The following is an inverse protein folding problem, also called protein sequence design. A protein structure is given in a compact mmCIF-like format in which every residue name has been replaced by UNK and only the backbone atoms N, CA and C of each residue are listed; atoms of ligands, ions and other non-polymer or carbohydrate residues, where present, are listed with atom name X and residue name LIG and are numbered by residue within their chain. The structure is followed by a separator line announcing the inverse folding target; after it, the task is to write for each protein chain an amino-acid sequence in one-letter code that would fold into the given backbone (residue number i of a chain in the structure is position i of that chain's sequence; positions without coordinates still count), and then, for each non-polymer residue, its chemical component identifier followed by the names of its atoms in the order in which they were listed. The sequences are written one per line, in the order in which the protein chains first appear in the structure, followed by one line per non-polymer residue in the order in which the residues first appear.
data_IF_848047983744
#
_entry.id   IF_848047983744
#
_cell.length_a   1.000
_cell.length_b   1.000
_cell.length_c   1.000
_cell.angle_alpha   90.00
_cell.angle_beta   90.00
_cell.angle_gamma   90.00
#
_symmetry.space_group_name_H-M   'P 1'
#
loop_
_entity.id
_entity.type
_entity.pdbx_description
1 polymer ?
#
# COMPACT_ATOMS: atom_id res chain seq x y z
N UNK A 1 18.81 4.27 28.14
CA UNK A 1 17.91 3.19 27.57
C UNK A 1 16.65 3.49 26.82
N UNK A 2 16.49 3.31 25.31
CA UNK A 2 15.40 4.12 24.87
C UNK A 2 13.87 3.02 25.41
N UNK A 3 13.40 4.17 25.44
CA UNK A 3 11.95 3.28 26.41
C UNK A 3 11.39 2.71 24.99
N UNK A 4 10.09 1.53 25.64
CA UNK A 4 9.81 0.03 25.19
C UNK A 4 8.93 1.01 24.09
N UNK A 5 8.29 2.17 24.11
CA UNK A 5 7.31 3.06 23.25
C UNK A 5 8.17 3.65 22.10
N UNK A 6 9.33 4.67 22.46
CA UNK A 6 10.30 4.64 21.17
C UNK A 6 10.44 3.80 20.23
N UNK A 7 11.38 2.55 20.87
CA UNK A 7 11.57 1.44 20.31
C UNK A 7 9.99 0.84 19.22
N UNK A 8 8.95 0.96 19.32
CA UNK A 8 8.06 0.87 18.49
C UNK A 8 7.80 1.49 17.26
N UNK A 9 7.82 2.79 17.54
CA UNK A 9 7.27 3.72 16.53
C UNK A 9 8.34 3.84 15.62
N UNK A 10 9.82 3.32 15.62
CA UNK A 10 10.93 3.41 15.13
C UNK A 10 10.76 1.95 14.54
N UNK A 11 10.31 1.24 14.63
CA UNK A 11 9.98 -0.07 14.06
C UNK A 11 9.30 -0.12 12.80
N UNK A 12 7.73 0.41 13.18
CA UNK A 12 7.06 0.99 12.45
C UNK A 12 7.33 1.73 11.47
N UNK A 13 8.34 3.10 11.66
CA UNK A 13 8.86 3.84 10.32
C UNK A 13 9.78 3.28 9.92
N UNK A 14 10.52 2.02 9.70
CA UNK A 14 11.30 1.43 9.02
C UNK A 14 10.57 0.39 8.31
N UNK A 15 9.73 -0.36 8.73
CA UNK A 15 8.82 -1.16 7.85
C UNK A 15 8.17 -0.67 6.81
N UNK A 16 6.84 0.62 7.53
CA UNK A 16 7.09 1.60 6.50
C UNK A 16 7.72 2.45 5.30
N UNK A 17 8.95 2.49 5.50
CA UNK A 17 10.19 3.10 4.60
C UNK A 17 10.30 2.08 3.78
N UNK A 18 10.35 0.71 4.03
CA UNK A 18 10.64 -0.46 3.49
C UNK A 18 9.96 -0.75 2.43
N UNK A 19 8.65 -0.99 3.10
CA UNK A 19 7.50 -0.90 2.13
C UNK A 19 6.99 -0.14 1.02
N UNK A 20 7.25 1.69 1.31
CA UNK A 20 6.95 2.30 -0.03
C UNK A 20 8.12 2.29 -0.72
N UNK A 21 9.49 1.86 -0.54
CA UNK A 21 10.71 1.80 -0.99
C UNK A 21 10.30 0.53 -2.46
N UNK A 22 9.67 -0.79 -1.70
CA UNK A 22 9.45 -1.96 -2.31
C UNK A 22 8.55 -1.44 -3.70
N UNK A 23 7.06 -0.73 -2.90
CA UNK A 23 6.24 -0.61 -4.13
C UNK A 23 6.43 0.25 -5.17
N UNK A 24 7.62 1.25 -4.72
CA UNK A 24 8.49 1.98 -5.73
C UNK A 24 8.97 1.03 -6.92
N UNK A 25 9.86 0.27 -5.97
CA UNK A 25 11.09 -0.51 -7.20
C UNK A 25 10.09 -1.77 -7.51
N UNK A 26 9.21 -2.04 -7.48
CA UNK A 26 7.83 -3.08 -8.38
C UNK A 26 7.29 -2.20 -9.30
N UNK A 27 6.74 -0.85 -8.72
CA UNK A 27 6.51 0.06 -10.69
C UNK A 27 7.54 0.31 -11.11
N UNK A 28 8.20 0.58 -10.67
CA UNK A 28 9.91 1.11 -11.65
C UNK A 28 10.34 -0.08 -12.85
N UNK A 29 10.60 -1.19 -11.94
CA UNK A 29 10.93 -2.52 -12.52
C UNK A 29 10.19 -3.50 -13.25
N UNK A 30 9.09 -3.72 -12.82
CA UNK A 30 7.90 -4.61 -13.04
C UNK A 30 6.91 -4.33 -14.21
N UNK A 31 6.90 -2.82 -14.98
CA UNK A 31 5.67 -2.37 -15.75
C UNK A 31 4.31 -2.58 -14.84
N UNK A 32 4.33 -1.81 -13.96
CA UNK A 32 3.22 -2.39 -12.97
C UNK A 32 2.50 -1.06 -12.41
N UNK A 33 1.02 -0.99 -12.33
CA UNK A 33 0.95 0.44 -11.58
C UNK A 33 0.54 0.22 -10.15
N UNK A 34 1.24 0.80 -9.12
CA UNK A 34 1.20 -0.03 -7.69
C UNK A 34 0.57 1.76 -7.08
N UNK A 35 -0.71 1.49 -6.97
CA UNK A 35 -1.09 2.65 -5.09
C UNK A 35 -1.55 1.83 -3.90
N UNK A 36 -1.19 2.05 -2.97
CA UNK A 36 -0.91 2.00 -1.59
C UNK A 36 -1.19 2.62 -0.55
N UNK A 37 -2.08 2.33 0.33
CA UNK A 37 -2.95 2.84 1.72
C UNK A 37 -2.78 2.65 2.77
N UNK A 38 -2.07 3.11 3.40
CA UNK A 38 -2.18 2.60 4.53
C UNK A 38 -2.24 3.44 5.70
N UNK A 39 -3.18 2.51 6.57
CA UNK A 39 -4.02 3.38 8.11
C UNK A 39 -3.15 3.37 9.02
N UNK A 40 -2.62 4.14 9.92
CA UNK A 40 -2.17 4.05 10.90
C UNK A 40 -2.65 4.00 12.06
N UNK A 41 -3.69 2.82 12.56
CA UNK A 41 -4.51 2.78 13.17
C UNK A 41 -4.68 3.23 14.88
N UNK A 42 -3.21 3.87 15.25
CA UNK A 42 -2.92 4.58 16.23
C UNK A 42 -3.33 5.84 16.43
N UNK A 43 -2.73 6.41 15.02
CA UNK A 43 -3.40 7.79 14.79
C UNK A 43 -4.08 8.05 14.07
N UNK A 44 -5.17 7.31 13.26
CA UNK A 44 -6.08 7.50 12.75
C UNK A 44 -5.49 7.80 10.96
N UNK A 45 -4.49 8.10 10.82
CA UNK A 45 -3.58 9.18 9.78
C UNK A 45 -3.53 8.14 9.06
N UNK A 46 -3.92 8.38 7.47
CA UNK A 46 -3.73 7.97 6.36
C UNK A 46 -2.57 7.96 5.96
N UNK A 47 -1.60 7.37 4.73
CA UNK A 47 -0.52 7.80 3.67
C UNK A 47 -0.84 7.12 2.88
N UNK A 48 -0.88 7.88 1.84
CA UNK A 48 -1.00 7.26 0.36
C UNK A 48 0.87 7.17 -0.27
N UNK A 49 0.97 6.26 -1.02
CA UNK A 49 1.71 6.06 -2.58
C UNK A 49 1.07 5.72 -3.81
N UNK A 50 1.37 6.90 -5.24
CA UNK A 50 0.92 6.11 -6.12
C UNK A 50 1.76 5.88 -7.11
N UNK A 51 2.45 5.08 -7.97
CA UNK A 51 3.38 5.11 -9.02
C UNK A 51 2.68 5.96 -9.89
N UNK A 52 1.72 6.26 -10.29
CA UNK A 52 1.07 7.36 -11.49
C UNK A 52 0.35 8.79 -11.01
N UNK A 53 0.80 9.39 -11.20
CA UNK A 53 0.23 11.05 -11.28
C UNK A 53 -0.95 11.42 -11.70
N UNK A 54 -1.53 10.54 -11.70
CA UNK A 54 -3.33 10.86 -12.23
C UNK A 54 -3.86 10.75 -10.93
N UNK A 55 -5.22 11.71 -11.80
CA UNK A 55 -6.14 12.10 -10.19
C UNK A 55 -6.88 10.73 -10.53
N UNK A 56 -7.68 10.22 -11.14
CA UNK A 56 -8.37 8.91 -10.97
C UNK A 56 -7.75 7.73 -10.90
N UNK A 57 -6.23 7.54 -10.44
CA UNK A 57 -5.70 6.85 -9.83
C UNK A 57 -5.48 6.42 -8.45
N UNK A 58 -5.43 5.70 -7.81
CA UNK A 58 -6.30 4.19 -8.43
C UNK A 58 -7.79 4.43 -8.21
N UNK A 59 -8.61 3.61 -9.45
CA UNK A 59 -9.85 3.28 -9.52
C UNK A 59 -10.88 2.99 -8.19
N UNK A 60 -11.73 2.70 -8.36
CA UNK A 60 -12.71 2.50 -7.09
C UNK A 60 -12.57 1.06 -7.07
N UNK A 61 -13.06 0.27 -5.82
CA UNK A 61 -12.73 -0.53 -6.16
C UNK A 61 -14.54 -1.44 -6.86
N UNK A 62 -15.39 -0.52 -6.79
CA UNK A 62 -16.74 -0.70 -7.88
C UNK A 62 -16.07 -0.08 -9.60
N UNK A 63 -15.20 0.10 -9.60
CA UNK A 63 -15.17 0.67 -10.41
C UNK A 63 -14.14 -0.63 -11.73
N UNK A 64 -13.13 -0.91 -10.79
CA UNK A 64 -12.34 -2.37 -11.29
C UNK A 64 -13.23 -3.93 -11.24
N UNK A 65 -14.31 -3.48 -10.40
CA UNK A 65 -15.32 -4.96 -10.00
C UNK A 65 -16.67 -4.94 -11.27
N UNK A 66 -16.51 -3.50 -11.71
CA UNK A 66 -17.55 -3.39 -13.19
C UNK A 66 -16.66 -4.37 -14.33
N UNK A 67 -17.51 -4.55 -15.30
CA UNK A 67 -17.39 -5.37 -16.32
C UNK A 67 -16.32 -4.94 -16.93
N UNK A 68 -15.67 -3.77 -16.99
CA UNK A 68 -14.54 -3.55 -17.84
C UNK A 68 -12.95 -3.97 -17.55
N UNK A 69 -12.55 -4.90 -16.63
CA UNK A 69 -11.37 -5.01 -16.03
C UNK A 69 -11.42 -7.08 -16.27
N UNK A 70 -10.57 -7.37 -16.95
CA UNK A 70 -10.98 -8.44 -17.42
C UNK A 70 -9.43 -8.78 -17.37
N UNK A 71 -8.58 -9.73 -16.37
CA UNK A 71 -9.16 -10.69 -15.70
C UNK A 71 -9.64 -9.98 -14.36
N UNK A 72 -10.56 -11.01 -14.11
CA UNK A 72 -11.07 -10.40 -12.77
C UNK A 72 -10.37 -9.57 -11.16
N UNK A 73 -10.41 -9.12 -10.34
CA UNK A 73 -9.36 -8.41 -9.75
C UNK A 73 -9.22 -9.23 -8.15
N UNK A 74 -7.90 -9.79 -8.06
CA UNK A 74 -7.84 -10.60 -7.43
C UNK A 74 -7.70 -9.79 -5.69
N UNK A 75 -8.02 -10.19 -5.02
CA UNK A 75 -8.60 -9.94 -3.45
C UNK A 75 -7.38 -10.37 -2.91
N UNK A 76 -6.67 -10.23 -2.16
CA UNK A 76 -6.04 -11.61 -1.10
C UNK A 76 -5.87 -9.90 0.33
N UNK A 77 -6.61 -11.09 1.11
CA UNK A 77 -6.49 -11.17 2.81
C UNK A 77 -5.39 -11.31 3.13
N UNK A 78 -5.19 -11.24 4.54
CA UNK A 78 -3.78 -11.49 5.27
C UNK A 78 -3.57 -13.15 5.83
N UNK A 79 -5.07 -13.98 4.94
CA UNK A 79 -4.77 -15.38 5.40
C UNK A 79 -4.40 -15.83 4.07
N UNK A 80 -3.98 -14.95 3.20
CA UNK A 80 -3.95 -15.81 1.46
C UNK A 80 -2.77 -15.23 1.69
N UNK A 81 -1.91 -15.18 3.05
CA UNK A 81 -0.34 -14.90 2.67
C UNK A 81 0.53 -15.80 3.98
N UNK A 82 -0.25 -16.40 4.14
CA UNK A 82 0.18 -17.51 5.32
C UNK A 82 0.63 -18.86 5.21
#
# INVERSE_FOLDING_TARGET
MATKTKRKSERLGRRKETLLKKAHEIAKFCDVDVALTLRIRKTGRYITYNSMDLKSWPPSKEQMASQLTYPVPLNLLPHDME
#
